data_IF_508907334579
#
_entry.id   IF_508907334579
#
_cell.length_a   1.000
_cell.length_b   1.000
_cell.length_c   1.000
_cell.angle_alpha   90.00
_cell.angle_beta   90.00
_cell.angle_gamma   90.00
#
_symmetry.space_group_name_H-M   'P 1'
#
loop_
_entity.id
_entity.type
_entity.pdbx_description
1 polymer ?
#
# COMPACT_ATOMS: atom_id res chain seq x y z
N UNK A 1 23.79 12.63 24.28
CA UNK A 1 22.46 11.81 24.50
C UNK A 1 22.13 10.19 25.05
N UNK A 2 21.91 10.21 25.64
CA UNK A 2 21.61 8.84 26.64
C UNK A 2 20.22 8.45 25.80
N UNK A 3 20.63 7.20 24.86
CA UNK A 3 19.39 6.21 24.47
C UNK A 3 19.71 5.61 23.19
N UNK A 4 20.62 6.74 22.08
CA UNK A 4 20.47 6.14 20.55
C UNK A 4 21.99 5.52 20.56
N UNK A 5 22.53 5.58 21.40
CA UNK A 5 23.97 4.44 21.19
C UNK A 5 23.46 2.72 21.40
N UNK A 6 23.93 2.05 20.50
CA UNK A 6 24.08 0.37 20.64
C UNK A 6 24.20 -0.29 22.45
N UNK A 7 25.42 0.76 23.11
CA UNK A 7 25.28 0.39 24.81
C UNK A 7 24.03 1.22 25.36
N UNK A 8 23.43 2.13 24.89
CA UNK A 8 22.68 2.37 25.91
C UNK A 8 21.13 1.13 25.80
N UNK A 9 20.94 0.83 24.66
CA UNK A 9 20.12 -0.07 24.20
C UNK A 9 20.22 -1.28 25.50
N UNK A 10 21.42 -1.53 25.16
CA UNK A 10 21.60 -2.90 25.57
C UNK A 10 21.19 -3.06 27.40
N UNK A 11 21.76 -1.53 28.06
CA UNK A 11 21.56 -1.53 29.28
C UNK A 11 20.01 -1.41 29.30
N UNK A 12 19.35 -1.00 28.99
CA UNK A 12 17.72 -0.43 29.34
C UNK A 12 17.20 -1.18 28.24
N UNK A 13 16.72 -2.45 28.57
CA UNK A 13 15.94 -3.64 27.62
C UNK A 13 14.91 -3.38 27.59
N UNK A 14 13.85 -2.02 28.34
CA UNK A 14 12.58 -1.82 28.11
C UNK A 14 12.79 -0.62 26.90
N UNK A 15 13.50 -0.31 26.96
CA UNK A 15 13.27 0.39 24.97
C UNK A 15 13.40 -0.65 24.10
N UNK A 16 13.86 -1.94 23.79
CA UNK A 16 13.88 -2.40 22.54
C UNK A 16 12.32 -2.24 22.01
N UNK A 17 11.79 -2.84 22.91
CA UNK A 17 10.13 -3.36 22.23
C UNK A 17 9.03 -1.22 21.50
N UNK A 18 9.85 -0.69 22.75
CA UNK A 18 9.57 0.85 21.75
C UNK A 18 10.09 0.93 20.32
N UNK A 19 11.60 0.68 20.44
CA UNK A 19 12.26 0.60 19.14
C UNK A 19 11.28 -0.22 18.00
N UNK A 20 11.32 -1.63 18.31
CA UNK A 20 11.06 -2.33 17.45
C UNK A 20 9.50 -1.99 16.80
N UNK A 21 8.67 -1.31 17.73
CA UNK A 21 7.48 -1.24 17.19
C UNK A 21 7.47 0.33 15.96
N UNK A 22 8.16 1.49 16.52
CA UNK A 22 8.85 2.52 15.84
C UNK A 22 9.41 1.90 14.66
N UNK A 23 10.16 0.96 14.15
CA UNK A 23 11.05 0.49 13.05
C UNK A 23 9.90 -0.47 12.20
N UNK A 24 9.02 -0.77 13.04
CA UNK A 24 7.76 -1.70 11.69
C UNK A 24 7.04 -0.64 11.30
N UNK A 25 6.91 0.65 11.91
CA UNK A 25 5.58 1.66 12.09
C UNK A 25 6.75 2.35 10.24
N UNK A 26 7.91 2.43 10.41
CA UNK A 26 8.63 3.45 9.62
C UNK A 26 8.92 2.33 8.61
N UNK A 27 9.58 1.23 8.72
CA UNK A 27 9.36 -0.19 7.50
C UNK A 27 8.28 0.00 6.80
N UNK A 28 7.08 -0.13 7.40
CA UNK A 28 5.50 -0.07 7.33
C UNK A 28 5.43 1.10 6.12
N UNK A 29 5.60 2.28 6.43
CA UNK A 29 5.55 3.46 5.58
C UNK A 29 6.34 3.89 4.48
N UNK A 30 7.54 3.30 4.76
CA UNK A 30 8.63 3.06 3.26
C UNK A 30 8.41 2.19 2.58
N UNK A 31 7.57 0.90 3.04
CA UNK A 31 7.46 0.38 2.36
C UNK A 31 5.99 -0.10 1.04
N UNK A 32 4.47 1.14 1.72
CA UNK A 32 3.52 1.42 1.36
C UNK A 32 3.79 2.78 -0.05
N UNK A 33 5.12 3.21 0.63
CA UNK A 33 5.48 4.48 -0.65
C UNK A 33 5.90 4.01 -1.80
N UNK A 34 7.00 2.74 -1.42
CA UNK A 34 7.50 2.11 -2.53
C UNK A 34 6.73 1.04 -3.20
N UNK A 35 5.64 0.58 -2.74
CA UNK A 35 4.89 0.20 -3.25
C UNK A 35 3.48 0.77 -3.94
N UNK A 36 3.73 2.75 -4.01
CA UNK A 36 2.13 3.30 -4.55
C UNK A 36 3.64 3.80 -6.04
N UNK A 37 4.90 4.12 -5.36
CA UNK A 37 5.85 4.43 -6.26
C UNK A 37 6.00 3.61 -7.40
N UNK A 38 6.35 2.28 -7.14
CA UNK A 38 6.84 0.93 -8.55
C UNK A 38 5.65 0.76 -9.31
N UNK A 39 4.37 0.75 -8.35
CA UNK A 39 2.89 -0.29 -9.10
C UNK A 39 1.96 1.18 -9.98
N UNK A 40 1.79 2.14 -9.13
CA UNK A 40 0.99 3.39 -9.60
C UNK A 40 1.29 4.11 -11.16
N UNK A 41 0.26 3.91 -12.08
CA UNK A 41 0.17 4.37 -13.15
C UNK A 41 0.80 6.48 -13.51
N UNK A 42 0.53 6.58 -12.26
CA UNK A 42 1.27 8.23 -12.63
C UNK A 42 2.32 8.53 -12.04
N UNK A 43 2.90 7.39 -11.84
CA UNK A 43 4.74 7.38 -10.99
C UNK A 43 5.34 6.89 -12.75
N UNK A 44 5.80 7.91 -12.90
CA UNK A 44 7.35 6.76 -14.47
C UNK A 44 8.51 7.56 -14.05
N UNK A 45 8.86 6.24 -13.29
CA UNK A 45 10.70 6.50 -13.25
C UNK A 45 11.75 6.49 -14.55
N UNK A 46 10.94 5.68 -15.68
CA UNK A 46 11.72 5.59 -16.67
C UNK A 46 11.04 6.72 -18.01
N UNK A 47 12.04 7.84 -17.91
CA UNK A 47 12.08 9.21 -18.81
C UNK A 47 12.58 8.49 -20.45
N UNK A 48 13.44 8.32 -20.13
CA UNK A 48 14.30 7.91 -21.68
C UNK A 48 14.12 6.90 -22.04
N UNK A 49 14.01 5.26 -21.99
CA UNK A 49 13.78 4.22 -22.21
C UNK A 49 12.28 4.20 -22.64
N UNK A 50 11.16 4.82 -21.95
CA UNK A 50 9.66 4.53 -22.88
C UNK A 50 9.52 5.88 -22.66
N UNK A 51 9.57 7.01 -23.50
CA UNK A 51 8.54 7.77 -23.96
C UNK A 51 7.31 8.73 -23.96
N UNK A 52 6.41 7.23 -24.10
CA UNK A 52 5.01 7.08 -24.12
C UNK A 52 4.92 6.24 -22.76
N UNK A 53 4.73 6.86 -21.50
CA UNK A 53 4.38 5.93 -20.43
C UNK A 53 2.58 5.37 -20.45
N UNK A 54 2.10 5.76 -21.61
CA UNK A 54 0.66 5.70 -21.42
C UNK A 54 0.45 4.08 -22.03
N UNK A 55 1.44 3.95 -22.79
CA UNK A 55 1.27 2.80 -23.77
C UNK A 55 1.02 1.34 -23.10
N UNK A 56 2.32 1.47 -21.90
CA UNK A 56 2.02 0.04 -21.22
C UNK A 56 0.94 0.28 -20.05
N UNK A 57 -0.09 1.01 -19.86
CA UNK A 57 -1.56 1.18 -19.84
C UNK A 57 -2.70 0.85 -20.54
N UNK A 58 -2.18 1.00 -21.51
CA UNK A 58 -3.32 0.67 -22.64
C UNK A 58 -3.93 -0.09 -22.75
N UNK A 59 -3.77 -1.69 -22.51
CA UNK A 59 -4.56 -3.01 -22.24
C UNK A 59 -4.39 -2.68 -20.79
N UNK A 60 -4.19 -2.45 -20.06
CA UNK A 60 -4.43 -2.66 -18.51
C UNK A 60 -5.82 -1.42 -17.97
N UNK A 61 -6.63 -2.96 -17.70
CA UNK A 61 -7.95 -2.04 -16.90
C UNK A 61 -7.87 -1.35 -15.69
N UNK A 62 -7.77 0.20 -15.68
CA UNK A 62 -7.96 0.23 -14.17
C UNK A 62 -9.05 -0.31 -13.24
N UNK A 63 -8.63 -1.35 -12.76
CA UNK A 63 -9.69 -2.12 -11.13
C UNK A 63 -9.66 -0.40 -10.23
N UNK A 64 -10.15 0.15 -10.24
CA UNK A 64 -10.65 1.34 -9.34
C UNK A 64 -11.97 0.67 -9.19
N UNK A 65 -12.45 -0.09 -7.71
CA UNK A 65 -13.01 0.52 -7.04
C UNK A 65 -13.97 -0.63 -7.43
N UNK A 66 -14.39 -1.70 -6.63
CA UNK A 66 -15.61 -2.54 -7.31
C UNK A 66 -16.66 -1.90 -6.63
N UNK A 67 -17.74 -1.57 -8.32
CA UNK A 67 -18.38 -0.88 -8.24
C UNK A 67 -19.55 -1.52 -6.76
N UNK A 68 -20.52 -0.56 -6.70
CA UNK A 68 -21.17 -1.21 -6.19
C UNK A 68 -22.24 -2.31 -6.17
N UNK A 69 -22.68 -2.54 -8.27
CA UNK A 69 -22.74 -3.51 -8.57
C UNK A 69 -21.78 -4.95 -8.39
N UNK A 70 -20.54 -4.62 -8.55
CA UNK A 70 -19.74 -5.91 -8.10
C UNK A 70 -19.78 -6.39 -7.15
N UNK A 71 -19.91 -5.48 -6.12
CA UNK A 71 -20.22 -5.74 -4.84
C UNK A 71 -21.45 -6.63 -4.39
N UNK A 72 -22.36 -6.20 -4.93
CA UNK A 72 -23.79 -6.70 -4.85
C UNK A 72 -24.02 -8.09 -5.26
N UNK A 73 -23.09 -8.40 -6.64
CA UNK A 73 -22.76 -9.86 -7.49
C UNK A 73 -22.09 -11.03 -6.18
N UNK A 74 -20.63 -10.05 -5.59
CA UNK A 74 -20.33 -11.37 -4.62
C UNK A 74 -21.14 -11.19 -3.27
N UNK A 75 -22.22 -10.89 -2.61
CA UNK A 75 -22.98 -11.02 -1.80
C UNK A 75 -23.44 -12.21 -1.74
N UNK A 76 -23.99 -13.38 -0.56
CA UNK A 76 -25.06 -13.82 -0.64
C UNK A 76 -26.23 -14.04 -0.88
N UNK A 77 -26.51 -15.05 -2.01
CA UNK A 77 -28.39 -15.30 -2.63
C UNK A 77 -29.28 -14.25 -1.25
N UNK A 78 -29.02 -14.10 -0.19
CA UNK A 78 -29.75 -13.68 0.93
C UNK A 78 -30.28 -12.53 0.74
N UNK A 79 -29.12 -11.34 0.63
CA UNK A 79 -29.02 -9.91 0.43
C UNK A 79 -29.23 -9.59 -0.85
N UNK A 80 -29.73 -10.14 -1.88
CA UNK A 80 -29.76 -10.09 -3.44
C UNK A 80 -31.11 -9.43 -3.28
N UNK A 81 -31.79 -8.77 -2.14
CA UNK A 81 -33.34 -8.55 -2.42
C UNK A 81 -33.71 -7.09 -2.41
N UNK A 82 -33.70 -6.68 -3.27
CA UNK A 82 -33.51 -4.66 -3.45
C UNK A 82 -33.74 -4.40 -4.92
N UNK A 83 -35.09 -4.35 -5.10
CA UNK A 83 -35.93 -3.78 -6.51
C UNK A 83 -35.15 -4.23 -7.99
N UNK A 84 -36.26 -4.73 -8.50
CA UNK A 84 -36.60 -4.83 -9.78
C UNK A 84 -38.41 -5.17 -9.81
N UNK A 85 -38.84 -3.85 -9.95
CA UNK A 85 -40.03 -3.64 -10.72
C UNK A 85 -39.20 -2.28 -11.31
#
# INVERSE_FOLDING_TARGET
>A
MQGLSIESLKKHKALIPLYVCVGIGCAGAVFYIGRLATRNPDVSWNKKTNPEPWEEYRAKQYKSIKSLASLLKTLPWSMRGAGSR
#
